data_IF_890475331231
#
_entry.id   IF_890475331231
#
_cell.length_a   1.000
_cell.length_b   1.000
_cell.length_c   1.000
_cell.angle_alpha   90.00
_cell.angle_beta   90.00
_cell.angle_gamma   90.00
#
_symmetry.space_group_name_H-M   'P 1'
#
loop_
_entity.id
_entity.type
_entity.pdbx_description
1 polymer ?
#
# COMPACT_ATOMS: atom_id res chain seq x y z
N UNK A 1 -5.53 21.20 -17.46
CA UNK A 1 -6.01 20.99 -16.40
C UNK A 1 -6.52 19.40 -15.38
N UNK A 2 -7.83 19.61 -16.17
CA UNK A 2 -8.69 18.90 -15.51
C UNK A 2 -8.89 17.59 -15.88
N UNK A 3 -8.67 17.17 -17.08
CA UNK A 3 -7.86 16.01 -17.56
C UNK A 3 -6.75 15.20 -17.12
N UNK A 4 -5.88 16.34 -16.10
CA UNK A 4 -5.06 15.65 -15.47
C UNK A 4 -5.69 14.99 -13.98
N UNK A 5 -6.21 15.84 -13.26
CA UNK A 5 -6.92 15.60 -12.23
C UNK A 5 -7.83 14.46 -12.30
N UNK A 6 -8.90 14.39 -13.64
CA UNK A 6 -9.70 12.88 -13.79
C UNK A 6 -8.76 12.13 -13.80
N UNK A 7 -7.30 11.67 -14.45
CA UNK A 7 -6.35 10.99 -14.41
C UNK A 7 -6.04 10.32 -13.25
N UNK A 8 -5.46 11.17 -12.34
CA UNK A 8 -4.88 11.13 -10.64
C UNK A 8 -6.25 10.85 -10.10
N UNK A 9 -7.47 10.93 -10.43
CA UNK A 9 -8.52 10.70 -9.29
C UNK A 9 -8.87 9.23 -9.86
N UNK A 10 -8.29 8.55 -11.24
CA UNK A 10 -8.82 7.20 -11.39
C UNK A 10 -7.78 6.67 -10.96
N UNK A 11 -6.60 7.05 -10.80
CA UNK A 11 -4.94 6.24 -10.34
C UNK A 11 -5.48 5.71 -8.81
N UNK A 12 -5.79 7.03 -8.11
CA UNK A 12 -6.23 7.26 -6.93
C UNK A 12 -7.10 6.19 -6.21
N UNK A 13 -8.39 5.99 -7.10
CA UNK A 13 -9.57 5.38 -7.22
C UNK A 13 -9.07 3.70 -7.21
N UNK A 14 -8.40 3.18 -7.98
CA UNK A 14 -8.10 2.34 -8.65
C UNK A 14 -7.03 1.44 -7.58
N UNK A 15 -6.33 2.66 -6.44
CA UNK A 15 -5.22 2.10 -5.47
C UNK A 15 -5.95 1.74 -4.45
N UNK A 16 -6.95 2.41 -3.91
CA UNK A 16 -7.52 2.07 -2.94
C UNK A 16 -8.85 1.01 -3.15
N UNK A 17 -9.58 0.78 -4.47
CA UNK A 17 -9.98 -0.30 -4.80
C UNK A 17 -9.58 -1.62 -4.69
N UNK A 18 -8.35 -2.07 -4.81
CA UNK A 18 -7.56 -2.90 -5.18
C UNK A 18 -7.37 -3.49 -4.19
N UNK A 19 -6.59 -2.43 -3.03
CA UNK A 19 -6.25 -2.56 -1.77
C UNK A 19 -7.85 -3.00 -0.73
N UNK A 20 -9.45 -2.31 -0.86
CA UNK A 20 -9.87 -2.83 -0.49
C UNK A 20 -10.77 -4.30 -0.48
N UNK A 21 -10.34 -4.62 -2.34
CA UNK A 21 -10.83 -6.03 -2.68
C UNK A 21 -9.71 -7.14 -1.59
N UNK A 22 -8.93 -6.92 -1.30
CA UNK A 22 -8.10 -8.40 -1.27
C UNK A 22 -8.06 -7.99 0.37
N UNK A 23 -7.74 -6.23 1.49
CA UNK A 23 -7.57 -6.25 2.69
C UNK A 23 -8.53 -6.77 3.23
N UNK A 24 -9.63 -6.79 3.02
CA UNK A 24 -11.21 -7.31 3.68
C UNK A 24 -11.30 -8.50 3.78
N UNK A 25 -10.69 -9.07 2.48
CA UNK A 25 -10.97 -10.71 2.37
C UNK A 25 -9.68 -11.41 2.97
N UNK A 26 -8.46 -11.11 3.59
CA UNK A 26 -7.14 -11.60 3.68
C UNK A 26 -7.87 -12.43 4.85
N UNK A 27 -8.38 -11.73 6.31
CA UNK A 27 -8.70 -12.11 7.32
C UNK A 27 -9.93 -13.62 7.32
N UNK A 28 -11.15 -13.67 6.47
CA UNK A 28 -11.66 -14.44 6.03
C UNK A 28 -11.13 -15.52 5.14
N UNK A 29 -10.20 -15.14 4.50
CA UNK A 29 -9.47 -16.07 3.55
C UNK A 29 -8.26 -17.20 4.41
N UNK A 30 -7.33 -16.11 5.48
CA UNK A 30 -6.53 -16.97 6.30
C UNK A 30 -7.22 -17.85 7.50
N UNK A 31 -8.76 -17.51 8.06
CA UNK A 31 -9.51 -18.13 8.60
C UNK A 31 -10.10 -19.72 7.99
N UNK A 32 -10.31 -19.41 6.82
CA UNK A 32 -11.14 -20.43 6.31
C UNK A 32 -10.29 -21.95 5.60
N UNK A 33 -8.92 -21.22 4.99
CA UNK A 33 -8.16 -21.79 4.35
C UNK A 33 -6.52 -22.75 5.24
N UNK A 34 -6.54 -21.64 5.90
CA UNK A 34 -5.08 -21.95 6.85
C UNK A 34 -5.42 -22.17 8.37
N UNK A 35 -6.91 -21.98 8.96
CA UNK A 35 -7.47 -22.23 10.20
C UNK A 35 -6.64 -21.33 11.18
N UNK A 36 -6.34 -20.28 10.60
CA UNK A 36 -5.45 -19.09 11.54
C UNK A 36 -5.90 -18.68 12.62
N UNK A 37 -5.59 -18.39 13.60
CA UNK A 37 -5.70 -18.16 14.78
C UNK A 37 -5.82 -16.05 14.46
N UNK A 38 -6.62 -15.74 15.61
CA UNK A 38 -6.91 -14.60 15.34
C UNK A 38 -5.84 -13.57 15.64
N UNK A 39 -4.93 -13.96 16.68
CA UNK A 39 -3.57 -13.96 16.89
C UNK A 39 -2.80 -14.07 15.65
N UNK A 40 -2.49 -14.93 14.71
CA UNK A 40 -1.86 -15.21 13.37
C UNK A 40 -2.59 -14.40 12.41
N UNK A 41 -4.12 -14.08 12.58
CA UNK A 41 -4.51 -12.60 11.16
C UNK A 41 -4.17 -11.74 11.88
N UNK A 42 -3.68 -11.11 13.13
CA UNK A 42 -3.79 -9.63 13.56
C UNK A 42 -1.93 -9.56 13.21
N UNK A 43 -1.06 -10.87 13.40
CA UNK A 43 0.30 -10.70 13.00
C UNK A 43 0.18 -10.81 11.13
N UNK A 44 0.02 -11.55 10.84
CA UNK A 44 -0.40 -10.56 9.35
C UNK A 44 -0.10 -9.38 8.60
N UNK A 45 -1.81 -9.24 9.81
CA UNK A 45 -1.96 -7.80 9.56
C UNK A 45 -0.91 -6.86 9.93
N UNK A 46 -0.09 -7.04 11.17
CA UNK A 46 0.81 -6.16 11.72
C UNK A 46 2.27 -6.18 11.13
N UNK A 47 2.39 -7.14 9.98
CA UNK A 47 3.39 -6.51 8.70
C UNK A 47 3.39 -5.48 7.77
N UNK A 48 1.76 -5.21 7.56
CA UNK A 48 2.01 -3.77 6.96
C UNK A 48 2.68 -2.57 7.75
N UNK A 49 2.51 -2.59 9.10
CA UNK A 49 2.42 -1.49 9.65
C UNK A 49 4.01 -1.58 10.31
N UNK A 50 4.82 -2.71 9.80
CA UNK A 50 6.35 -2.96 9.66
C UNK A 50 6.69 -2.41 8.23
N UNK A 51 5.91 -2.36 7.44
CA UNK A 51 6.26 -2.07 6.11
C UNK A 51 6.21 -0.71 5.92
N UNK A 52 5.07 0.11 6.65
CA UNK A 52 5.43 1.42 6.64
C UNK A 52 6.52 2.24 7.47
N UNK A 53 6.93 1.36 8.02
CA UNK A 53 8.02 2.13 9.16
C UNK A 53 9.37 1.71 8.17
N UNK A 54 9.49 0.87 7.71
CA UNK A 54 10.64 0.40 6.70
C UNK A 54 10.52 1.16 5.46
N UNK A 55 9.29 0.68 4.68
CA UNK A 55 9.54 1.25 3.47
C UNK A 55 9.84 2.42 2.82
N UNK A 56 9.99 3.52 3.74
CA UNK A 56 10.30 5.14 3.45
C UNK A 56 11.68 5.33 3.99
N UNK A 57 12.08 4.23 4.86
CA UNK A 57 13.81 4.19 4.81
C UNK A 57 14.30 4.06 3.70
N UNK A 58 13.79 2.85 2.90
CA UNK A 58 14.47 2.30 1.61
C UNK A 58 14.04 2.89 0.60
N UNK A 59 12.85 2.64 0.41
CA UNK A 59 12.26 3.37 -0.57
C UNK A 59 12.54 5.09 -0.68
N UNK A 60 12.60 5.86 0.48
CA UNK A 60 12.73 7.06 0.45
C UNK A 60 14.16 7.37 0.02
N UNK A 61 15.21 6.92 0.33
CA UNK A 61 16.57 6.91 -0.04
C UNK A 61 16.94 6.21 -1.47
N UNK A 62 16.24 5.37 -1.68
CA UNK A 62 15.95 5.02 -3.28
C UNK A 62 15.70 6.56 -4.17
N UNK A 63 14.52 6.71 -3.46
CA UNK A 63 13.82 8.09 -4.76
C UNK A 63 14.62 9.47 -4.43
N UNK A 64 15.48 9.79 -3.33
CA UNK A 64 16.19 10.79 -3.07
C UNK A 64 17.85 10.69 -4.11
N UNK A 65 17.64 9.43 -4.77
CA UNK A 65 19.44 9.00 -5.09
C UNK A 65 18.69 8.98 -7.01
N UNK A 66 17.18 8.43 -7.08
CA UNK A 66 17.43 8.11 -8.60
C UNK A 66 16.38 9.47 -9.38
N UNK A 67 15.39 10.42 -8.26
CA UNK A 67 14.81 11.61 -8.63
C UNK A 67 15.71 12.61 -7.81
N UNK A 68 16.10 12.94 -8.66
CA UNK A 68 16.26 14.68 -8.12
C UNK A 68 15.22 15.48 -8.09
N UNK A 69 15.45 16.15 -6.73
CA UNK A 69 14.07 16.96 -6.44
C UNK A 69 13.86 18.33 -7.24
N UNK A 70 14.69 18.57 -8.02
CA UNK A 70 14.51 19.98 -8.94
C UNK A 70 13.14 19.39 -10.25
N UNK A 71 13.16 18.15 -10.26
CA UNK A 71 12.60 17.90 -11.78
C UNK A 71 11.27 17.38 -11.08
N UNK A 72 11.05 17.54 -9.86
CA UNK A 72 9.60 16.96 -9.12
C UNK A 72 8.57 18.19 -8.78
N UNK A 73 9.37 19.18 -8.69
CA UNK A 73 8.64 20.98 -8.17
C UNK A 73 8.40 21.65 -9.57
N UNK A 74 8.79 21.13 -10.80
CA UNK A 74 8.47 22.45 -11.48
C UNK A 74 7.75 21.67 -12.63
#
# INVERSE_FOLDING_TARGET
MPMITARLSVMMFLQFFIWGCWFVTLGTFLGANFQASGAQTGLAFSTQSWGAIIAPFVIGLIADRYFNAERILA
#
